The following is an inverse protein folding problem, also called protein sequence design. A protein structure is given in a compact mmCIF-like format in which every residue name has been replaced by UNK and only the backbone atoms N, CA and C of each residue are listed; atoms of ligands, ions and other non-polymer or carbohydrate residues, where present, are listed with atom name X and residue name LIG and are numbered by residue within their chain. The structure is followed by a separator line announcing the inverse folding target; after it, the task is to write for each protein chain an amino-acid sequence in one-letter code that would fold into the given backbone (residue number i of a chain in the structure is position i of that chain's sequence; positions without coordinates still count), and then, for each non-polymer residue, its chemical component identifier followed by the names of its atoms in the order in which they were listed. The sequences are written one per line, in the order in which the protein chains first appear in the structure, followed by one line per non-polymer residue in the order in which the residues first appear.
data_IF_529314133768
#
_entry.id   IF_529314133768
#
_cell.length_a   1.000
_cell.length_b   1.000
_cell.length_c   1.000
_cell.angle_alpha   90.00
_cell.angle_beta   90.00
_cell.angle_gamma   90.00
#
_symmetry.space_group_name_H-M   'P 1'
#
loop_
_entity.id
_entity.type
_entity.pdbx_description
1 polymer ?
#
# COMPACT_ATOMS: atom_id res chain seq x y z
N UNK A 1 -23.09 25.74 -36.17
CA UNK A 1 -21.95 25.92 -37.03
C UNK A 1 -21.01 24.78 -36.54
N UNK A 2 -20.20 23.56 -37.09
CA UNK A 2 -19.64 22.57 -36.43
C UNK A 2 -17.87 22.81 -36.79
N UNK A 3 -17.74 23.78 -37.14
CA UNK A 3 -16.57 23.99 -37.30
C UNK A 3 -15.25 24.02 -36.91
N UNK A 4 -14.27 23.80 -37.04
CA UNK A 4 -13.32 23.11 -35.86
C UNK A 4 -12.93 24.21 -35.15
N UNK A 5 -13.24 24.75 -34.15
CA UNK A 5 -12.51 25.84 -33.28
C UNK A 5 -11.23 25.54 -32.23
N UNK A 6 -11.12 24.39 -31.69
CA UNK A 6 -10.41 23.95 -31.05
C UNK A 6 -8.55 24.22 -31.27
N UNK A 7 -7.91 24.72 -30.02
CA UNK A 7 -6.63 25.47 -30.81
C UNK A 7 -6.45 26.70 -31.55
N UNK A 8 -7.20 27.42 -31.72
CA UNK A 8 -7.36 28.27 -32.87
C UNK A 8 -7.86 30.06 -31.86
N UNK A 9 -6.09 30.83 -32.35
CA UNK A 9 -6.87 32.30 -31.77
C UNK A 9 -7.06 32.22 -30.33
N UNK A 10 -8.08 32.85 -29.35
CA UNK A 10 -8.38 32.98 -27.95
C UNK A 10 -8.53 31.55 -27.35
N UNK A 11 -8.82 30.25 -28.50
CA UNK A 11 -9.15 29.08 -27.52
C UNK A 11 -7.94 27.93 -27.48
N UNK A 12 -7.08 28.80 -27.15
CA UNK A 12 -5.72 27.43 -27.06
C UNK A 12 -5.78 26.83 -25.66
N UNK A 13 -6.38 27.01 -24.80
CA UNK A 13 -6.93 26.48 -23.62
C UNK A 13 -7.63 24.76 -23.73
N UNK A 14 -7.89 24.49 -25.02
CA UNK A 14 -8.41 23.40 -25.44
C UNK A 14 -7.35 22.08 -25.27
N UNK A 15 -6.10 22.13 -25.40
CA UNK A 15 -4.74 21.38 -24.86
C UNK A 15 -4.42 20.84 -26.19
N UNK A 16 -5.07 21.09 -27.32
CA UNK A 16 -5.05 20.40 -28.72
C UNK A 16 -4.52 21.61 -29.71
N UNK A 17 -3.73 21.19 -30.94
CA UNK A 17 -3.40 22.32 -31.89
C UNK A 17 -4.66 21.98 -33.08
N UNK A 18 -5.29 23.12 -33.39
CA UNK A 18 -6.61 22.92 -34.58
C UNK A 18 -6.60 21.58 -35.59
N UNK A 19 -5.14 21.19 -35.65
CA UNK A 19 -4.75 20.08 -36.44
C UNK A 19 -4.92 18.67 -35.65
N UNK A 20 -4.36 18.51 -34.55
CA UNK A 20 -4.66 17.59 -33.31
C UNK A 20 -6.02 17.42 -33.03
N UNK A 21 -7.28 18.07 -33.15
CA UNK A 21 -8.36 18.28 -32.77
C UNK A 21 -9.24 17.72 -34.36
N UNK A 22 -8.72 18.11 -35.31
CA UNK A 22 -9.41 17.41 -36.93
C UNK A 22 -9.02 16.47 -36.98
N UNK A 23 -8.29 15.39 -35.82
CA UNK A 23 -7.77 13.63 -36.54
C UNK A 23 -8.41 12.90 -37.06
N UNK A 24 -10.38 13.50 -36.26
CA UNK A 24 -11.08 12.47 -36.72
C UNK A 24 -12.07 12.89 -36.79
N UNK A 25 -11.83 14.64 -37.39
CA UNK A 25 -13.35 15.47 -37.72
C UNK A 25 -14.01 14.89 -39.25
N UNK A 26 -13.06 13.96 -40.17
CA UNK A 26 -13.54 13.90 -41.27
C UNK A 26 -13.56 12.34 -41.77
N UNK A 27 -13.96 11.30 -40.34
CA UNK A 27 -13.58 10.10 -40.56
C UNK A 27 -14.66 9.33 -41.57
N UNK A 28 -15.99 10.27 -41.98
CA UNK A 28 -17.25 9.87 -42.82
C UNK A 28 -16.78 9.82 -44.50
N UNK A 29 -15.77 11.20 -44.64
CA UNK A 29 -15.47 11.78 -45.54
C UNK A 29 -14.56 10.48 -46.52
N UNK A 30 -13.73 10.29 -45.93
CA UNK A 30 -12.52 8.47 -46.30
C UNK A 30 -13.39 7.32 -46.93
N UNK A 31 -14.37 7.74 -47.47
CA UNK A 31 -15.10 6.32 -47.55
C UNK A 31 -15.34 4.61 -46.29
N UNK A 32 -14.90 5.65 -45.18
CA UNK A 32 -14.78 4.69 -44.18
C UNK A 32 -16.05 4.36 -43.65
N UNK A 33 -15.84 3.07 -43.36
CA UNK A 33 -16.93 1.72 -43.04
C UNK A 33 -17.35 2.46 -41.41
N UNK A 34 -17.01 2.55 -40.74
CA UNK A 34 -17.11 3.05 -39.55
C UNK A 34 -15.99 4.03 -39.00
N UNK A 35 -16.10 4.71 -38.04
CA UNK A 35 -15.27 5.33 -36.92
C UNK A 35 -14.26 4.36 -35.91
N UNK A 36 -14.26 3.30 -36.18
CA UNK A 36 -13.54 1.97 -35.75
C UNK A 36 -12.57 2.10 -36.69
N UNK A 37 -12.94 2.12 -37.90
CA UNK A 37 -11.88 1.83 -38.72
C UNK A 37 -10.90 2.98 -39.32
N UNK A 38 -11.70 4.19 -39.73
CA UNK A 38 -11.15 5.47 -40.30
C UNK A 38 -10.93 7.05 -39.18
N UNK A 39 -10.65 6.70 -37.97
CA UNK A 39 -10.50 7.69 -37.05
C UNK A 39 -9.08 6.75 -36.43
N UNK A 40 -8.19 7.37 -36.39
CA UNK A 40 -7.30 7.05 -35.65
C UNK A 40 -6.35 7.80 -34.31
N UNK A 41 -6.59 7.26 -33.06
CA UNK A 41 -6.55 8.04 -31.97
C UNK A 41 -5.34 8.51 -31.44
N UNK A 42 -4.07 7.63 -32.09
CA UNK A 42 -2.62 7.61 -32.00
C UNK A 42 -2.12 8.78 -32.04
N UNK A 43 -2.77 9.26 -33.47
CA UNK A 43 -2.67 10.97 -33.69
C UNK A 43 -2.86 12.17 -32.65
N UNK A 44 -3.74 11.99 -31.56
CA UNK A 44 -3.64 12.59 -30.51
C UNK A 44 -2.45 12.91 -29.27
N UNK A 45 -2.23 13.46 -28.77
CA UNK A 45 -1.10 13.40 -27.85
C UNK A 45 -1.55 13.36 -26.37
N UNK A 46 -0.55 12.36 -26.08
CA UNK A 46 -1.03 12.07 -24.21
C UNK A 46 -0.22 12.29 -23.17
N UNK A 47 1.09 13.03 -23.20
CA UNK A 47 1.80 14.23 -22.69
C UNK A 47 1.54 14.65 -21.16
N UNK A 48 -0.17 15.29 -21.56
CA UNK A 48 -0.39 16.09 -20.09
C UNK A 48 -1.59 14.99 -20.12
N UNK A 49 -2.25 15.22 -18.72
CA UNK A 49 -3.91 14.80 -18.13
C UNK A 49 -4.62 14.92 -18.92
N UNK A 50 -4.75 16.17 -19.59
CA UNK A 50 -5.99 16.51 -20.05
C UNK A 50 -5.71 15.84 -21.47
N UNK A 51 -4.55 15.75 -22.29
CA UNK A 51 -4.36 15.11 -23.40
C UNK A 51 -4.92 13.77 -22.93
N UNK A 52 -4.18 12.91 -22.26
CA UNK A 52 -4.82 11.53 -22.25
C UNK A 52 -6.54 11.53 -22.09
N UNK A 53 -6.90 11.90 -21.38
CA UNK A 53 -8.48 12.76 -21.39
C UNK A 53 -9.50 12.51 -22.52
N UNK A 54 -8.41 13.62 -23.38
CA UNK A 54 -9.07 13.58 -24.81
C UNK A 54 -8.69 12.84 -25.78
N UNK A 55 -7.41 12.10 -25.67
CA UNK A 55 -7.15 10.83 -26.32
C UNK A 55 -8.14 9.25 -26.02
N UNK A 56 -8.53 9.14 -24.88
CA UNK A 56 -9.44 8.14 -24.11
C UNK A 56 -11.08 8.70 -25.04
N UNK A 57 -10.85 10.12 -24.97
CA UNK A 57 -12.67 10.21 -25.45
C UNK A 57 -12.67 10.09 -27.14
N UNK A 58 -11.74 10.17 -27.85
CA UNK A 58 -11.37 9.39 -29.13
C UNK A 58 -11.75 7.90 -29.17
N UNK A 59 -10.65 7.49 -28.37
CA UNK A 59 -10.99 5.93 -28.10
C UNK A 59 -12.36 5.41 -27.71
N UNK A 60 -13.56 6.12 -27.03
CA UNK A 60 -14.93 5.76 -26.80
C UNK A 60 -15.50 6.15 -27.96
N UNK A 61 -15.19 7.29 -28.68
CA UNK A 61 -15.92 7.16 -30.21
C UNK A 61 -15.53 6.58 -31.40
N UNK A 62 -14.41 5.84 -31.40
CA UNK A 62 -14.24 5.01 -32.27
C UNK A 62 -14.82 3.32 -32.00
N UNK A 63 -14.69 3.26 -30.46
CA UNK A 63 -15.53 2.00 -30.02
C UNK A 63 -16.77 2.05 -30.25
N UNK A 64 -17.80 2.95 -30.60
CA UNK A 64 -18.68 3.62 -30.79
C UNK A 64 -19.22 3.08 -32.03
N UNK A 65 -18.55 2.94 -33.73
CA UNK A 65 -18.72 2.17 -34.47
C UNK A 65 -18.95 2.98 -35.32
N UNK A 66 -19.73 4.68 -34.83
CA UNK A 66 -21.12 4.97 -36.36
C UNK A 66 -20.37 4.98 -37.46
N UNK A 67 -21.43 4.74 -38.51
CA UNK A 67 -21.35 4.36 -39.59
C UNK A 67 -21.86 5.90 -40.77
N UNK A 68 -22.77 6.71 -39.89
CA UNK A 68 -22.97 7.65 -40.52
C UNK A 68 -22.71 9.09 -39.73
N UNK A 69 -22.18 9.86 -40.50
CA UNK A 69 -21.67 11.38 -40.03
C UNK A 69 -22.52 12.29 -39.34
N UNK A 70 -23.95 12.31 -40.48
CA UNK A 70 -24.65 12.62 -39.80
C UNK A 70 -26.24 12.36 -39.62
N UNK A 71 -26.23 11.51 -38.73
CA UNK A 71 -27.42 10.67 -38.42
C UNK A 71 -28.83 11.38 -38.17
N UNK A 72 -29.66 10.82 -38.55
CA UNK A 72 -31.16 11.72 -37.93
C UNK A 72 -31.59 11.18 -37.18
N UNK A 73 -31.86 11.28 -36.34
CA UNK A 73 -32.36 10.85 -34.62
C UNK A 73 -33.68 11.66 -34.44
N UNK A 74 -34.66 10.64 -33.44
CA UNK A 74 -35.91 11.40 -33.44
C UNK A 74 -34.94 11.49 -31.60
N UNK A 75 -35.88 12.66 -30.91
CA UNK A 75 -35.27 12.66 -29.54
C UNK A 75 -36.36 13.51 -28.68
N UNK A 76 -36.60 13.46 -27.10
CA UNK A 76 -37.37 13.86 -26.17
C UNK A 76 -36.36 14.65 -25.00
N UNK A 77 -36.61 15.37 -23.97
CA UNK A 77 -36.09 16.08 -23.13
C UNK A 77 -36.32 14.96 -22.12
N UNK A 78 -35.24 14.95 -21.33
CA UNK A 78 -34.86 14.19 -20.26
C UNK A 78 -34.43 14.88 -18.83
N UNK A 79 -34.97 14.16 -17.39
CA UNK A 79 -34.02 14.63 -16.58
C UNK A 79 -32.71 14.45 -16.70
N UNK A 80 -31.71 15.70 -16.48
CA UNK A 80 -30.30 15.40 -16.60
C UNK A 80 -29.84 14.68 -15.49
N UNK A 81 -29.44 13.13 -16.11
CA UNK A 81 -28.04 11.88 -15.27
C UNK A 81 -27.87 12.72 -14.25
N UNK A 82 -28.10 12.24 -12.49
CA UNK A 82 -27.02 12.37 -11.83
C UNK A 82 -25.35 12.37 -11.87
N UNK A 83 -25.38 11.05 -12.34
CA UNK A 83 -24.04 10.73 -12.66
C UNK A 83 -23.42 11.88 -14.37
N UNK A 84 -23.90 12.08 -15.08
CA UNK A 84 -23.76 12.96 -16.41
C UNK A 84 -23.66 14.46 -15.68
N UNK A 85 -24.12 14.62 -15.12
CA UNK A 85 -24.34 16.28 -14.14
C UNK A 85 -22.98 16.17 -13.55
N UNK A 86 -22.87 15.33 -12.52
CA UNK A 86 -21.07 15.39 -11.97
C UNK A 86 -20.44 14.99 -12.49
N UNK A 87 -20.48 14.34 -13.86
CA UNK A 87 -19.14 14.62 -14.34
C UNK A 87 -18.93 15.86 -15.33
N UNK A 88 -20.12 16.80 -15.40
CA UNK A 88 -19.99 17.96 -16.78
C UNK A 88 -19.83 18.90 -15.61
N UNK A 89 -20.33 19.11 -14.52
CA UNK A 89 -19.95 20.41 -13.42
C UNK A 89 -18.62 20.49 -13.28
N UNK A 90 -17.69 20.00 -13.77
CA UNK A 90 -16.18 20.10 -12.71
C UNK A 90 -15.41 20.21 -14.21
N UNK A 91 -15.92 19.80 -15.32
CA UNK A 91 -15.53 20.04 -17.14
C UNK A 91 -14.99 21.49 -17.29
N UNK A 92 -15.58 22.46 -17.27
CA UNK A 92 -15.79 23.50 -17.68
C UNK A 92 -15.80 24.65 -16.60
N UNK A 93 -15.10 25.66 -16.62
CA UNK A 93 -15.22 27.14 -15.82
C UNK A 93 -15.30 28.43 -16.77
N UNK A 94 -15.28 29.61 -16.52
CA UNK A 94 -15.44 30.93 -16.84
C UNK A 94 -14.33 31.34 -18.48
N UNK A 95 -13.66 30.21 -17.72
CA UNK A 95 -12.09 30.68 -19.05
C UNK A 95 -12.42 29.54 -20.04
N UNK A 96 -12.88 28.37 -20.22
CA UNK A 96 -13.24 27.24 -21.14
C UNK A 96 -13.19 26.10 -20.22
N UNK A 97 -12.32 24.82 -21.04
CA UNK A 97 -12.03 23.30 -20.27
C UNK A 97 -11.04 23.53 -19.23
N UNK A 98 -11.70 22.68 -17.78
CA UNK A 98 -10.78 23.17 -16.71
C UNK A 98 -9.66 22.15 -16.53
N UNK A 99 -9.05 22.74 -16.30
CA UNK A 99 -7.36 21.79 -16.12
C UNK A 99 -7.41 20.83 -15.48
N UNK A 100 -7.29 19.18 -15.70
CA UNK A 100 -7.28 18.28 -14.77
C UNK A 100 -6.86 17.99 -13.25
N UNK A 101 -7.33 18.25 -12.40
CA UNK A 101 -7.06 18.13 -10.96
C UNK A 101 -6.03 16.71 -10.77
N UNK A 102 -4.69 17.04 -10.70
CA UNK A 102 -3.33 15.98 -10.79
C UNK A 102 -3.85 14.93 -9.19
N UNK A 103 -3.61 13.72 -9.58
CA UNK A 103 -3.67 13.09 -8.00
C UNK A 103 -2.59 13.98 -6.81
N UNK A 104 -3.59 13.94 -5.67
CA UNK A 104 -3.16 14.79 -5.16
C UNK A 104 -2.15 14.11 -4.18
N UNK A 105 -0.49 14.73 -4.74
CA UNK A 105 0.69 14.03 -4.54
C UNK A 105 1.36 14.14 -2.39
N UNK A 106 0.41 15.05 -2.01
CA UNK A 106 0.97 15.45 -0.68
C UNK A 106 0.18 14.36 -0.02
N UNK A 107 -1.27 14.01 -0.40
CA UNK A 107 -2.24 13.37 -0.03
C UNK A 107 -1.12 11.81 -0.22
N UNK A 108 -0.92 11.06 -0.98
CA UNK A 108 0.00 10.07 -0.91
C UNK A 108 1.15 10.26 -0.38
N UNK A 109 2.05 10.62 -0.65
CA UNK A 109 3.22 11.13 0.70
C UNK A 109 2.80 10.87 2.37
N UNK A 110 1.42 11.34 2.44
CA UNK A 110 1.28 11.23 3.57
C UNK A 110 0.94 9.73 3.92
N UNK A 111 -0.10 9.21 3.51
CA UNK A 111 -0.60 7.65 3.02
C UNK A 111 1.15 6.57 3.86
N UNK A 112 2.06 7.30 2.44
CA UNK A 112 2.86 6.39 2.73
C UNK A 112 3.92 6.48 4.04
N UNK A 113 4.19 7.58 4.38
CA UNK A 113 4.99 8.08 5.35
C UNK A 113 4.47 7.42 6.26
N UNK A 114 2.87 7.45 6.76
CA UNK A 114 2.00 6.88 8.02
C UNK A 114 2.22 5.03 7.62
N UNK A 115 1.67 4.97 6.71
CA UNK A 115 2.44 3.08 6.36
C UNK A 115 4.02 2.83 6.94
N UNK A 116 4.93 3.83 6.40
CA UNK A 116 6.63 3.46 7.15
C UNK A 116 6.40 3.50 8.64
N UNK A 117 5.97 4.58 9.15
CA UNK A 117 5.80 4.31 10.68
C UNK A 117 5.02 2.96 11.09
N UNK A 118 3.85 2.74 10.65
CA UNK A 118 2.96 1.55 11.53
C UNK A 118 4.29 0.20 11.10
N UNK A 119 5.04 0.06 9.51
CA UNK A 119 5.56 -0.90 9.63
C UNK A 119 6.94 -0.41 10.43
N UNK A 120 7.46 0.64 10.91
CA UNK A 120 8.60 0.41 11.91
C UNK A 120 8.10 -0.15 13.25
N UNK A 121 7.38 0.49 13.58
CA UNK A 121 6.33 0.10 14.97
C UNK A 121 6.05 -1.44 14.93
N UNK A 122 5.65 -2.17 13.86
CA UNK A 122 5.75 -3.45 13.45
C UNK A 122 6.58 -4.80 13.87
N UNK A 123 7.70 -3.65 13.21
CA UNK A 123 8.92 -4.52 12.57
C UNK A 123 9.90 -4.22 14.39
N UNK A 124 9.78 -3.25 15.06
CA UNK A 124 10.14 -3.10 16.75
C UNK A 124 9.28 -3.90 17.55
N UNK A 125 8.04 -4.17 17.69
CA UNK A 125 7.51 -5.14 18.75
C UNK A 125 7.57 -6.53 18.26
N UNK A 126 7.91 -6.80 16.75
CA UNK A 126 7.73 -8.08 16.46
C UNK A 126 9.55 -8.39 17.21
N UNK A 127 10.45 -7.77 17.03
CA UNK A 127 11.96 -7.86 16.68
C UNK A 127 11.94 -8.09 18.38
N UNK A 128 11.13 -7.12 19.53
CA UNK A 128 11.30 -7.09 20.98
C UNK A 128 10.67 -8.34 21.59
N UNK A 129 10.15 -9.12 20.75
CA UNK A 129 9.30 -10.35 21.09
C UNK A 129 10.17 -11.36 20.90
N UNK A 130 10.71 -11.40 19.93
CA UNK A 130 11.89 -12.13 19.61
C UNK A 130 12.74 -12.41 20.54
N UNK A 131 13.36 -11.46 20.76
CA UNK A 131 14.76 -10.92 21.75
C UNK A 131 14.06 -11.48 23.38
N UNK A 132 12.60 -11.39 23.72
CA UNK A 132 12.29 -11.93 24.79
C UNK A 132 12.11 -13.42 25.13
N UNK A 133 11.94 -13.92 23.72
CA UNK A 133 11.48 -15.57 23.34
C UNK A 133 12.98 -15.92 23.41
N UNK A 134 14.14 -15.55 22.80
CA UNK A 134 15.15 -16.10 22.75
C UNK A 134 15.86 -16.87 24.57
N UNK A 135 16.29 -15.66 25.35
CA UNK A 135 16.38 -15.08 26.42
C UNK A 135 15.51 -16.30 27.74
N UNK A 136 14.74 -16.37 27.42
CA UNK A 136 13.76 -17.44 27.75
C UNK A 136 14.26 -18.91 27.34
N UNK A 137 14.16 -18.94 26.38
CA UNK A 137 14.90 -20.39 26.17
C UNK A 137 16.24 -20.33 26.21
N UNK A 138 16.81 -19.89 26.49
CA UNK A 138 18.38 -19.81 26.85
C UNK A 138 18.20 -20.11 28.53
N UNK A 139 17.88 -19.11 29.85
CA UNK A 139 17.27 -19.90 30.36
C UNK A 139 16.81 -21.12 30.88
N UNK A 140 15.90 -21.74 30.12
CA UNK A 140 15.23 -22.89 30.30
C UNK A 140 16.14 -23.67 29.78
N UNK A 141 17.06 -23.79 28.80
CA UNK A 141 18.28 -24.73 28.83
C UNK A 141 19.40 -24.82 29.62
N UNK A 142 19.53 -23.50 30.54
CA UNK A 142 20.54 -23.58 31.63
C UNK A 142 19.64 -24.40 32.59
N UNK A 143 18.70 -24.16 32.72
CA UNK A 143 18.54 -24.84 34.09
C UNK A 143 17.94 -26.41 33.51
N UNK A 144 17.59 -27.18 32.61
CA UNK A 144 18.04 -28.09 31.93
C UNK A 144 19.11 -29.12 32.14
N UNK A 145 20.06 -28.25 31.94
CA UNK A 145 21.89 -28.24 32.45
C UNK A 145 21.80 -28.33 33.61
N UNK A 146 21.99 -27.33 34.88
CA UNK A 146 22.00 -27.47 35.95
C UNK A 146 21.32 -28.90 36.82
N UNK A 147 19.58 -29.49 36.31
CA UNK A 147 19.36 -30.16 36.49
C UNK A 147 19.83 -31.77 36.05
N UNK A 148 20.17 -31.85 34.99
CA UNK A 148 20.84 -32.89 34.37
C UNK A 148 22.49 -33.06 35.64
N UNK A 149 23.22 -32.22 35.69
CA UNK A 149 23.98 -32.35 36.78
C UNK A 149 23.44 -32.66 38.16
N UNK A 150 22.61 -32.72 38.81
CA UNK A 150 22.44 -32.19 39.87
C UNK A 150 21.98 -34.12 40.23
N UNK A 151 21.06 -34.82 39.33
CA UNK A 151 20.54 -35.50 38.88
C UNK A 151 21.18 -36.83 38.78
N UNK A 152 22.48 -36.49 37.99
CA UNK A 152 23.67 -37.40 38.19
C UNK A 152 24.40 -37.09 39.35
N UNK A 153 24.94 -36.45 40.02
CA UNK A 153 25.72 -35.89 41.67
C UNK A 153 24.75 -37.24 42.51
N UNK A 154 23.40 -37.40 42.54
CA UNK A 154 22.52 -37.28 43.54
C UNK A 154 22.75 -39.04 42.94
N UNK A 155 22.53 -39.80 41.76
CA UNK A 155 22.85 -41.11 41.48
C UNK A 155 24.01 -41.56 42.06
N UNK A 156 25.22 -40.74 41.90
CA UNK A 156 26.71 -41.46 42.07
C UNK A 156 27.03 -41.49 43.90
N UNK A 157 26.31 -40.45 44.66
CA UNK A 157 25.90 -40.40 45.83
C UNK A 157 25.10 -41.38 46.67
N UNK A 158 24.41 -42.01 45.85
CA UNK A 158 23.85 -43.37 46.12
C UNK A 158 24.25 -44.76 45.38
N UNK A 159 25.71 -44.49 45.13
CA UNK A 159 26.40 -45.42 45.13
C UNK A 159 27.81 -45.89 45.75
N UNK A 160 28.05 -44.64 46.57
CA UNK A 160 29.35 -44.49 47.35
C UNK A 160 28.49 -44.89 48.89
N UNK A 161 27.51 -44.51 49.26
CA UNK A 161 26.61 -44.56 50.56
C UNK A 161 26.04 -46.02 50.97
N UNK A 162 27.21 -47.24 50.94
CA UNK A 162 27.25 -48.36 51.71
C UNK A 162 28.35 -48.85 52.06
N UNK A 163 28.82 -48.47 53.39
CA UNK A 163 30.02 -49.32 54.58
C UNK A 163 29.47 -48.77 55.95
N UNK A 164 28.85 -49.72 56.41
CA UNK A 164 29.43 -49.85 57.81
C UNK A 164 29.43 -48.88 58.96
N UNK A 165 28.01 -48.58 59.69
CA UNK A 165 28.15 -48.00 60.99
C UNK A 165 28.40 -48.97 62.02
N UNK A 166 29.16 -49.08 63.11
CA UNK A 166 29.66 -49.45 64.79
C UNK A 166 30.56 -48.82 65.72
N UNK A 167 30.50 -48.66 66.14
CA UNK A 167 31.01 -48.35 67.79
C UNK A 167 31.02 -47.04 68.39
N UNK A 168 30.41 -47.62 69.85
CA UNK A 168 30.06 -46.77 70.81
C UNK A 168 31.27 -46.20 72.11
N UNK A 169 31.06 -45.58 73.09
CA UNK A 169 31.10 -45.99 74.61
C UNK A 169 32.75 -44.58 74.42
N UNK A 170 32.79 -43.99 75.52
CA UNK A 170 31.79 -43.18 76.84
C UNK A 170 32.47 -42.39 77.57
N UNK A 171 32.63 -41.35 78.34
CA UNK A 171 33.26 -40.97 79.79
C UNK A 171 34.49 -39.93 79.74
N UNK A 172 34.73 -38.73 79.72
CA UNK A 172 33.71 -37.61 80.51
C UNK A 172 35.17 -37.18 81.63
N UNK A 173 35.32 -36.17 81.44
CA UNK A 173 35.37 -35.52 83.15
C UNK A 173 35.84 -33.79 82.72
N UNK A 174 35.92 -32.80 84.00
CA UNK A 174 35.86 -31.34 83.54
C UNK A 174 36.76 -31.04 84.95
N UNK A 175 37.29 -30.13 85.14
CA UNK A 175 36.64 -28.40 85.58
C UNK A 175 37.32 -27.44 85.09
N UNK A 176 36.83 -25.70 85.69
CA UNK A 176 37.32 -24.58 85.90
C UNK A 176 37.94 -23.83 84.66
N UNK A 177 38.04 -22.43 84.95
CA UNK A 177 37.54 -21.47 85.99
C UNK A 177 37.31 -20.42 84.94
N UNK A 178 36.11 -19.81 85.39
CA UNK A 178 36.04 -17.75 85.29
C UNK A 178 37.10 -17.31 84.82
N UNK A 179 37.24 -15.61 84.95
CA UNK A 179 36.02 -14.79 85.09
C UNK A 179 36.56 -13.13 84.51
N UNK A 180 35.85 -11.73 84.43
CA UNK A 180 34.46 -11.45 84.76
C UNK A 180 34.48 -9.97 84.51
N UNK A 181 32.86 -9.71 84.10
CA UNK A 181 32.83 -8.24 84.05
C UNK A 181 33.04 -7.51 83.09
N UNK A 182 32.14 -5.98 82.71
CA UNK A 182 30.76 -5.51 83.24
C UNK A 182 29.87 -5.35 82.24
#
# INVERSE_FOLDING_TARGET
STANVCGSGLRENTFLTRNQSSVCGQWWEAKGKSTAGSCSCDLLPNATAEQRILRRGCELFTAWGWTTGTPKLEYYPVKCPRAFSKLVSHAFSSSGVAPVKGPNLIGILVVACVALVICSIVGVINWCLHIKRNRKIEEAARMKRLKSKRNKWKNNKHLSGSSSDSGATDVQSVPSTDSDTD
#
